data_IF_491551173617
#
_entry.id   IF_491551173617
#
_cell.length_a   1.000
_cell.length_b   1.000
_cell.length_c   1.000
_cell.angle_alpha   90.00
_cell.angle_beta   90.00
_cell.angle_gamma   90.00
#
_symmetry.space_group_name_H-M   'P 1'
#
loop_
_entity.id
_entity.type
_entity.pdbx_description
1 polymer ?
#
# COMPACT_ATOMS: atom_id res chain seq x y z
N UNK A 1 -20.65 7.96 -5.63
CA UNK A 1 -19.76 9.16 -6.13
C UNK A 1 -18.05 8.20 -6.19
N UNK A 2 -17.18 8.93 -7.32
CA UNK A 2 -16.16 8.20 -7.20
C UNK A 2 -15.74 8.46 -5.94
N UNK A 3 -15.16 7.00 -5.32
CA UNK A 3 -13.98 7.02 -4.43
C UNK A 3 -12.53 6.96 -5.05
N UNK A 4 -11.72 8.18 -4.97
CA UNK A 4 -10.20 8.03 -5.55
C UNK A 4 -9.63 6.83 -4.66
N UNK A 5 -9.26 6.13 -5.01
CA UNK A 5 -8.05 4.91 -5.08
C UNK A 5 -6.69 5.97 -4.12
N UNK A 6 -6.68 5.50 -3.12
CA UNK A 6 -5.83 5.98 -2.13
C UNK A 6 -4.40 4.99 -2.80
N UNK A 7 -3.97 5.35 -4.02
CA UNK A 7 -3.25 5.18 -5.02
C UNK A 7 -1.86 5.04 -4.11
N UNK A 8 -1.43 4.05 -4.41
CA UNK A 8 0.64 3.57 -3.69
C UNK A 8 1.06 4.68 -5.01
N UNK A 9 1.65 5.55 -4.66
CA UNK A 9 1.98 6.75 -5.68
C UNK A 9 3.51 5.49 -6.34
N UNK A 10 4.07 4.68 -5.83
CA UNK A 10 4.94 3.83 -6.40
C UNK A 10 4.97 2.58 -7.18
N UNK A 11 3.20 1.84 -6.76
CA UNK A 11 2.42 0.68 -7.52
C UNK A 11 2.58 1.29 -8.82
N UNK A 12 3.43 0.11 -9.67
CA UNK A 12 2.98 0.47 -11.37
C UNK A 12 1.49 -0.23 -11.78
N UNK A 13 1.10 0.45 -12.40
CA UNK A 13 -0.32 0.46 -12.91
C UNK A 13 -0.27 -0.39 -13.98
N UNK A 14 -0.78 -1.82 -13.42
CA UNK A 14 -0.59 -3.20 -14.23
C UNK A 14 -1.80 -2.72 -15.70
N UNK A 15 -1.23 -2.25 -16.88
CA UNK A 15 -1.87 -1.91 -17.87
C UNK A 15 -2.97 -2.64 -18.15
N UNK A 16 -4.46 -2.45 -18.22
CA UNK A 16 -5.62 -2.91 -18.73
C UNK A 16 -5.78 -3.04 -20.21
N UNK A 17 -5.60 -4.07 -20.64
CA UNK A 17 -5.30 -4.55 -21.95
C UNK A 17 -6.95 -4.65 -22.26
N UNK A 18 -7.87 -3.96 -22.72
CA UNK A 18 -9.12 -3.64 -23.44
C UNK A 18 -9.49 -4.91 -24.16
N UNK A 19 -10.53 -5.16 -24.35
CA UNK A 19 -10.73 -5.96 -25.50
C UNK A 19 -10.48 -5.65 -27.18
N UNK A 20 -9.79 -5.89 -27.95
CA UNK A 20 -9.84 -5.48 -29.12
C UNK A 20 -11.16 -6.04 -29.96
N UNK A 21 -12.00 -5.04 -30.49
CA UNK A 21 -13.22 -5.80 -31.26
C UNK A 21 -12.43 -6.49 -32.62
N UNK A 22 -13.07 -7.72 -33.17
CA UNK A 22 -13.06 -7.68 -34.28
C UNK A 22 -14.45 -8.45 -34.93
N UNK A 23 -15.17 -8.19 -35.82
CA UNK A 23 -16.15 -8.68 -35.95
C UNK A 23 -15.57 -9.67 -37.51
N UNK A 24 -16.14 -10.74 -37.61
CA UNK A 24 -16.53 -11.57 -39.14
C UNK A 24 -15.27 -12.66 -39.56
N UNK A 25 -16.05 -13.81 -39.44
CA UNK A 25 -16.39 -14.99 -40.28
C UNK A 25 -14.87 -16.09 -40.37
N UNK A 26 -15.14 -17.01 -39.85
CA UNK A 26 -14.75 -18.43 -40.66
C UNK A 26 -14.07 -19.40 -39.82
N UNK A 27 -14.92 -20.59 -39.96
CA UNK A 27 -14.95 -21.43 -38.82
C UNK A 27 -13.33 -22.22 -39.30
N UNK A 28 -12.41 -22.33 -38.47
CA UNK A 28 -11.31 -23.38 -38.49
C UNK A 28 -11.46 -24.01 -36.63
N UNK A 29 -11.25 -25.59 -36.79
CA UNK A 29 -10.92 -26.20 -35.77
C UNK A 29 -10.17 -25.50 -34.33
N UNK A 30 -10.20 -25.49 -33.19
CA UNK A 30 -9.56 -25.07 -32.17
C UNK A 30 -8.88 -26.19 -31.58
N UNK A 31 -7.49 -26.70 -31.93
CA UNK A 31 -6.44 -27.35 -30.70
C UNK A 31 -6.59 -26.76 -29.62
N UNK A 32 -6.65 -27.75 -28.56
CA UNK A 32 -6.27 -27.09 -27.05
C UNK A 32 -5.14 -26.45 -26.95
N UNK A 33 -4.92 -25.40 -26.50
CA UNK A 33 -3.36 -24.98 -26.19
C UNK A 33 -2.57 -25.68 -24.45
N UNK A 34 -1.49 -25.74 -25.16
CA UNK A 34 -0.50 -26.46 -23.31
C UNK A 34 -1.01 -25.76 -22.12
N UNK A 35 -1.18 -26.66 -20.88
CA UNK A 35 -0.70 -26.30 -19.65
C UNK A 35 0.26 -25.53 -19.60
N UNK A 36 -0.19 -23.70 -19.01
CA UNK A 36 1.12 -23.01 -18.97
C UNK A 36 1.82 -23.38 -17.58
N UNK A 37 2.78 -23.37 -17.66
CA UNK A 37 3.75 -23.46 -15.99
C UNK A 37 3.76 -22.26 -15.07
N UNK A 38 3.96 -22.22 -13.96
CA UNK A 38 4.13 -21.10 -13.49
C UNK A 38 5.47 -20.11 -13.43
N UNK A 39 5.57 -19.01 -14.57
CA UNK A 39 6.49 -18.42 -14.23
C UNK A 39 6.84 -17.50 -12.61
N UNK A 40 7.75 -18.74 -12.60
CA UNK A 40 8.57 -17.82 -11.14
C UNK A 40 9.60 -16.55 -11.72
N UNK A 41 8.94 -15.47 -11.72
CA UNK A 41 10.01 -14.19 -11.48
C UNK A 41 10.74 -14.53 -10.29
N UNK A 42 11.79 -14.47 -10.86
CA UNK A 42 13.02 -14.11 -9.69
C UNK A 42 13.76 -12.54 -9.86
N UNK A 43 12.89 -11.76 -9.06
CA UNK A 43 13.35 -10.35 -8.68
C UNK A 43 15.18 -10.95 -8.00
N UNK A 44 16.02 -10.28 -8.77
CA UNK A 44 16.96 -9.82 -8.00
C UNK A 44 16.89 -9.51 -6.50
N UNK A 45 17.44 -10.32 -5.86
CA UNK A 45 17.46 -9.98 -4.05
C UNK A 45 17.92 -8.49 -3.58
N UNK A 46 17.40 -7.64 -3.44
CA UNK A 46 17.71 -6.29 -2.88
C UNK A 46 18.52 -6.83 -1.08
N UNK A 47 19.77 -6.21 -1.08
CA UNK A 47 20.13 -6.30 0.74
C UNK A 47 19.26 -5.54 1.34
N UNK A 48 18.79 -6.05 1.94
CA UNK A 48 17.82 -5.40 3.49
C UNK A 48 18.49 -5.72 4.18
N UNK A 49 18.20 -4.41 5.08
CA UNK A 49 19.00 -4.26 6.52
C UNK A 49 17.74 -3.84 7.71
N UNK A 50 18.23 -4.49 9.10
CA UNK A 50 17.09 -4.23 9.40
C UNK A 50 15.64 -5.02 9.73
N UNK A 51 15.02 -5.60 10.29
CA UNK A 51 13.57 -5.29 10.27
C UNK A 51 12.72 -4.68 11.46
N UNK A 52 11.57 -4.22 10.76
CA UNK A 52 10.37 -3.84 11.87
C UNK A 52 10.40 -5.01 12.83
N UNK A 53 10.45 -4.72 14.48
CA UNK A 53 10.41 -6.15 14.39
C UNK A 53 9.04 -6.76 14.78
N UNK A 54 8.47 -7.81 14.11
CA UNK A 54 7.36 -8.37 14.29
C UNK A 54 6.83 -7.59 15.87
N UNK A 55 5.70 -7.16 16.05
CA UNK A 55 5.13 -6.82 16.93
C UNK A 55 4.10 -7.99 17.66
N UNK A 56 4.64 -8.54 18.22
CA UNK A 56 3.57 -9.20 19.38
C UNK A 56 2.49 -9.24 19.52
N UNK A 57 1.37 -9.14 18.66
CA UNK A 57 0.28 -8.58 19.35
C UNK A 57 0.06 -7.74 20.36
N UNK A 58 0.39 -6.44 20.67
CA UNK A 58 -0.08 -5.91 21.54
C UNK A 58 -1.38 -5.26 21.16
N UNK A 59 -2.43 -6.09 22.28
CA UNK A 59 -3.52 -6.80 22.50
C UNK A 59 -4.42 -6.11 21.56
N UNK A 60 -4.51 -5.81 20.40
CA UNK A 60 -5.70 -5.20 19.66
C UNK A 60 -7.44 -5.05 20.49
N UNK A 61 -7.51 -4.50 20.28
CA UNK A 61 -9.30 -4.54 21.09
C UNK A 61 -10.29 -4.19 19.79
N UNK A 62 -11.67 -4.87 20.48
CA UNK A 62 -12.39 -4.04 19.49
C UNK A 62 -13.07 -2.55 19.52
N UNK A 63 -13.09 -1.88 18.48
CA UNK A 63 -13.62 -0.39 18.63
C UNK A 63 -14.74 -0.59 19.88
N UNK A 64 -14.82 0.65 20.41
CA UNK A 64 -16.36 1.19 20.99
C UNK A 64 -16.32 2.23 20.69
N UNK A 65 -17.69 3.41 21.15
CA UNK A 65 -18.24 4.30 20.89
C UNK A 65 -16.83 5.26 20.86
N UNK A 66 -15.97 5.30 21.72
CA UNK A 66 -14.90 6.14 21.48
C UNK A 66 -14.53 6.31 20.28
N UNK A 67 -14.09 5.39 19.13
CA UNK A 67 -13.43 4.83 17.97
C UNK A 67 -14.63 5.34 17.19
N UNK A 68 -16.03 5.00 16.80
CA UNK A 68 -16.97 5.16 16.11
C UNK A 68 -17.10 6.95 16.09
N UNK A 69 -17.13 7.53 17.40
CA UNK A 69 -16.97 9.59 17.78
C UNK A 69 -15.83 10.04 16.85
N UNK A 70 -14.84 9.40 17.08
CA UNK A 70 -13.40 10.05 16.52
C UNK A 70 -13.11 9.82 14.75
N UNK A 71 -14.30 8.70 14.34
CA UNK A 71 -14.44 8.47 13.11
C UNK A 71 -15.47 9.72 12.11
N UNK A 72 -16.36 9.19 13.39
CA UNK A 72 -17.33 11.07 12.64
C UNK A 72 -17.19 11.93 12.46
N UNK A 73 -16.25 12.48 13.51
CA UNK A 73 -15.53 13.84 13.76
C UNK A 73 -14.75 14.12 12.71
N UNK A 74 -13.76 12.84 11.88
CA UNK A 74 -13.05 13.08 10.88
C UNK A 74 -13.45 12.58 9.41
N UNK A 75 -14.57 12.07 8.93
CA UNK A 75 -15.47 12.08 7.89
C UNK A 75 -14.89 12.92 6.87
N UNK A 76 -14.86 14.45 7.00
CA UNK A 76 -14.87 15.06 5.88
C UNK A 76 -12.84 14.99 6.16
N UNK A 77 -12.17 14.69 6.40
CA UNK A 77 -10.49 14.78 6.58
C UNK A 77 -9.94 14.33 5.52
N UNK A 78 -9.44 15.11 4.25
CA UNK A 78 -8.71 14.18 3.39
C UNK A 78 -7.05 13.67 3.58
N UNK A 79 -6.96 13.73 5.15
CA UNK A 79 -5.83 12.96 5.43
C UNK A 79 -6.86 11.41 6.02
N UNK A 80 -7.04 10.67 5.34
CA UNK A 80 -7.14 8.98 5.68
C UNK A 80 -6.37 8.29 6.68
N UNK A 81 -4.95 8.64 6.50
CA UNK A 81 -3.93 8.10 6.99
C UNK A 81 -3.67 8.65 8.71
N UNK A 82 -3.94 9.77 8.86
CA UNK A 82 -3.78 10.14 10.52
C UNK A 82 -5.31 9.60 11.33
N UNK A 83 -6.77 9.45 10.34
CA UNK A 83 -7.42 8.73 11.48
C UNK A 83 -7.36 7.29 11.41
N UNK A 84 -6.55 6.42 10.47
CA UNK A 84 -5.98 5.21 10.54
C UNK A 84 -5.15 5.06 11.29
N UNK A 85 -4.14 5.74 11.60
CA UNK A 85 -3.30 5.71 12.84
C UNK A 85 -3.85 5.81 14.25
N UNK A 86 -4.97 6.87 14.54
CA UNK A 86 -5.85 7.43 15.56
C UNK A 86 -6.10 6.27 15.81
N UNK A 87 -6.93 5.37 15.01
CA UNK A 87 -7.86 3.80 15.17
C UNK A 87 -6.98 2.99 16.09
N UNK A 88 -5.98 2.81 15.24
CA UNK A 88 -5.27 1.68 15.63
C UNK A 88 -4.54 1.58 16.78
N UNK A 89 -4.25 3.06 17.26
CA UNK A 89 -3.60 3.73 18.57
C UNK A 89 -4.15 3.91 19.52
N UNK A 90 -5.65 4.07 19.59
CA UNK A 90 -6.86 3.96 20.20
C UNK A 90 -7.49 2.36 20.79
N UNK A 91 -7.21 1.49 19.80
CA UNK A 91 -7.67 0.09 19.95
C UNK A 91 -6.11 -0.45 20.44
N UNK A 92 -4.87 0.14 20.76
CA UNK A 92 -4.14 -0.50 21.22
C UNK A 92 -3.66 -0.39 22.74
N UNK A 93 -5.02 0.71 23.29
CA UNK A 93 -5.07 0.95 24.73
C UNK A 93 -6.07 0.79 25.22
N UNK A 94 -6.38 0.87 26.57
CA UNK A 94 -7.69 0.93 26.99
C UNK A 94 -8.49 2.07 26.69
N UNK A 95 -10.06 1.73 26.54
CA UNK A 95 -11.15 2.77 26.27
C UNK A 95 -10.72 3.79 27.05
N UNK A 96 -10.92 5.12 26.37
CA UNK A 96 -10.89 6.56 27.05
C UNK A 96 -9.14 7.05 27.68
N UNK A 97 -8.20 5.74 27.52
CA UNK A 97 -6.92 5.89 28.05
C UNK A 97 -5.94 7.07 27.07
N UNK A 98 -5.28 7.56 27.30
CA UNK A 98 -4.41 8.30 26.89
C UNK A 98 -3.53 7.92 26.06
N UNK A 99 -3.53 7.80 24.44
CA UNK A 99 -3.27 6.84 23.07
C UNK A 99 -1.93 7.80 22.49
N UNK A 100 -1.18 9.11 23.13
CA UNK A 100 -0.48 9.72 22.26
C UNK A 100 1.11 8.73 22.61
N UNK A 101 1.66 8.18 23.22
CA UNK A 101 2.63 7.22 23.20
C UNK A 101 2.30 6.19 22.04
N UNK A 102 1.20 5.24 22.22
CA UNK A 102 0.52 4.37 21.18
C UNK A 102 0.52 4.97 19.97
N UNK A 103 0.22 6.48 19.38
CA UNK A 103 0.05 6.93 18.14
C UNK A 103 1.49 7.13 17.53
N UNK A 104 2.46 7.80 18.40
CA UNK A 104 3.83 7.72 18.34
C UNK A 104 4.63 6.28 17.58
N UNK A 105 4.15 5.17 18.43
CA UNK A 105 4.49 3.89 17.99
C UNK A 105 3.73 3.16 16.65
N UNK A 106 2.32 3.37 16.10
CA UNK A 106 1.83 3.45 15.13
C UNK A 106 2.31 4.10 14.09
N UNK A 107 2.64 5.56 14.33
CA UNK A 107 3.50 6.20 12.84
C UNK A 107 4.64 5.58 12.66
N UNK A 108 4.98 5.03 13.34
CA UNK A 108 6.63 4.04 13.02
C UNK A 108 6.14 2.99 12.70
N UNK A 109 5.03 1.99 12.27
CA UNK A 109 4.97 1.16 11.81
C UNK A 109 5.48 1.52 10.21
N UNK A 110 5.52 0.55 9.34
CA UNK A 110 5.27 -0.05 8.04
C UNK A 110 3.44 0.60 7.46
N UNK A 111 3.06 0.69 6.44
CA UNK A 111 1.52 0.85 5.92
C UNK A 111 1.04 -0.14 5.82
N UNK A 112 1.84 -1.30 5.65
CA UNK A 112 1.57 -2.33 5.43
C UNK A 112 0.88 -3.50 6.84
N UNK A 113 2.07 -2.92 7.85
CA UNK A 113 1.87 -3.30 9.81
C UNK A 113 0.00 -3.09 10.27
N UNK A 114 0.31 -1.74 10.03
CA UNK A 114 -0.90 -0.61 10.44
C UNK A 114 -2.58 -0.97 9.85
N UNK A 115 -2.04 -1.75 8.18
CA UNK A 115 -3.11 -2.49 7.69
C UNK A 115 -3.90 -3.15 7.67
N UNK A 116 -2.68 -4.16 8.01
CA UNK A 116 -3.35 -5.68 8.63
C UNK A 116 -3.81 -5.52 10.49
N UNK A 117 -3.42 -4.08 11.34
CA UNK A 117 -3.60 -3.86 12.28
C UNK A 117 -4.99 -3.67 12.02
N UNK A 118 -5.80 -2.68 11.05
CA UNK A 118 -6.59 -1.97 11.05
C UNK A 118 -7.92 -3.21 10.24
N UNK A 119 -7.42 -4.50 9.82
CA UNK A 119 -8.24 -5.65 9.29
C UNK A 119 -8.61 -6.22 10.63
N UNK A 120 -7.12 -6.22 11.64
CA UNK A 120 -7.84 -7.34 12.75
C UNK A 120 -8.73 -6.56 13.51
N UNK A 121 -8.56 -4.94 13.44
CA UNK A 121 -9.70 -4.69 14.55
C UNK A 121 -10.96 -4.47 14.09
N UNK A 122 -11.11 -4.46 12.54
CA UNK A 122 -12.40 -4.26 12.22
C UNK A 122 -13.09 -6.46 12.13
N UNK A 123 -12.23 -6.81 12.34
CA UNK A 123 -12.70 -8.76 13.00
C UNK A 123 -12.73 -8.32 13.85
N UNK A 124 -12.10 -8.18 15.29
CA UNK A 124 -12.57 -7.96 16.50
C UNK A 124 -13.81 -7.11 16.70
N UNK A 125 -14.07 -6.19 16.13
CA UNK A 125 -15.25 -5.61 15.97
C UNK A 125 -16.59 -5.82 15.67
N UNK A 126 -16.54 -6.38 14.48
CA UNK A 126 -17.64 -6.46 13.28
C UNK A 126 -17.80 -8.17 12.37
N UNK A 127 -16.99 -9.00 13.60
CA UNK A 127 -16.90 -10.30 12.65
C UNK A 127 -15.53 -10.19 11.47
N UNK A 128 -15.82 -11.58 11.01
CA UNK A 128 -14.68 -11.84 10.17
C UNK A 128 -15.14 -11.52 8.81
N UNK A 129 -16.69 -11.78 8.50
CA UNK A 129 -17.46 -11.70 7.30
C UNK A 129 -17.65 -10.09 6.72
N UNK A 130 -17.32 -9.44 5.72
CA UNK A 130 -17.67 -8.32 5.21
C UNK A 130 -19.17 -8.33 3.77
N UNK A 131 -20.14 -7.78 4.35
CA UNK A 131 -21.30 -7.97 3.33
C UNK A 131 -20.69 -6.62 2.33
N UNK A 132 -20.60 -6.83 1.47
CA UNK A 132 -20.44 -5.44 0.41
C UNK A 132 -21.50 -5.62 -0.87
N UNK A 133 -21.56 -4.74 -2.16
CA UNK A 133 -22.49 -4.14 -3.00
C UNK A 133 -21.07 -3.57 -4.01
N UNK A 134 -21.11 -4.36 -4.69
CA UNK A 134 -20.16 -4.21 -6.22
C UNK A 134 -20.66 -3.80 -7.25
N UNK A 135 -20.88 -2.93 -8.03
CA UNK A 135 -21.25 -2.94 -9.59
C UNK A 135 -20.23 -3.31 -10.18
N UNK A 136 -20.91 -4.56 -11.08
CA UNK A 136 -19.84 -4.63 -12.51
C UNK A 136 -19.23 -4.11 -13.48
N UNK A 137 -17.94 -3.70 -13.50
CA UNK A 137 -17.83 -2.78 -14.50
C UNK A 137 -17.69 -2.76 -15.92
N UNK A 138 -18.69 -4.16 -16.36
CA UNK A 138 -19.13 -4.83 -17.67
C UNK A 138 -20.69 -4.12 -18.16
N UNK A 139 -21.44 -4.87 -16.75
CA UNK A 139 -23.20 -4.42 -17.58
C UNK A 139 -23.26 -3.19 -16.50
N UNK A 140 -23.13 -3.39 -15.10
CA UNK A 140 -23.32 -1.98 -14.23
C UNK A 140 -24.27 -3.02 -13.01
N UNK A 141 -24.30 -3.94 -13.19
CA UNK A 141 -25.28 -5.30 -12.06
C UNK A 141 -24.50 -4.92 -10.55
N UNK A 142 -25.09 -4.80 -9.97
CA UNK A 142 -24.63 -4.62 -8.58
C UNK A 142 -24.61 -5.99 -7.55
N UNK A 143 -23.62 -6.82 -7.79
CA UNK A 143 -23.64 -8.07 -6.81
C UNK A 143 -23.20 -7.88 -5.34
N UNK A 144 -23.90 -8.89 -4.84
CA UNK A 144 -23.83 -8.67 -3.08
C UNK A 144 -22.64 -9.60 -3.74
N UNK A 145 -21.96 -9.76 -2.03
CA UNK A 145 -20.17 -9.88 -2.04
C UNK A 145 -20.28 -10.53 -0.69
N UNK A 146 -19.74 -11.45 0.06
CA UNK A 146 -19.28 -11.82 1.36
C UNK A 146 -18.04 -11.89 1.12
N UNK A 147 -17.09 -11.22 2.03
CA UNK A 147 -15.81 -11.50 1.50
C UNK A 147 -15.11 -11.72 3.31
N UNK A 148 -14.51 -12.88 3.32
CA UNK A 148 -13.71 -13.09 4.91
C UNK A 148 -12.05 -12.15 4.79
N UNK A 149 -12.19 -11.83 5.92
CA UNK A 149 -11.08 -11.20 6.44
C UNK A 149 -10.19 -11.79 6.62
N UNK A 150 -9.80 -13.15 7.12
CA UNK A 150 -8.92 -14.20 7.64
C UNK A 150 -8.58 -14.73 6.00
N UNK A 151 -9.31 -14.09 5.12
CA UNK A 151 -8.76 -15.13 3.83
C UNK A 151 -7.81 -14.22 3.11
N UNK A 152 -7.60 -12.39 3.77
CA UNK A 152 -6.48 -11.49 3.02
C UNK A 152 -5.36 -12.31 3.48
N UNK A 153 -4.35 -12.24 2.35
CA UNK A 153 -2.84 -12.29 2.45
C UNK A 153 -2.41 -11.57 3.02
N UNK A 154 -2.36 -11.57 4.72
CA UNK A 154 -1.39 -10.32 5.86
C UNK A 154 -0.11 -11.06 5.96
N UNK A 155 1.01 -9.82 5.55
CA UNK A 155 1.92 -10.36 5.51
C UNK A 155 2.24 -11.23 6.58
N UNK A 156 3.45 -12.31 7.12
CA UNK A 156 3.81 -12.32 8.08
C UNK A 156 5.27 -12.10 8.36
N UNK A 157 6.00 -12.12 7.16
CA UNK A 157 7.61 -11.51 6.93
C UNK A 157 7.58 -10.43 7.52
N UNK A 158 8.93 -10.27 8.28
CA UNK A 158 9.18 -8.51 9.26
C UNK A 158 9.53 -8.17 7.67
N UNK A 159 8.99 -6.80 7.90
CA UNK A 159 9.06 -5.54 6.93
C UNK A 159 10.69 -5.48 7.08
N UNK A 160 11.54 -5.10 6.15
CA UNK A 160 12.49 -4.38 5.97
C UNK A 160 12.57 -3.06 6.92
N UNK A 161 13.41 -2.47 7.65
CA UNK A 161 13.48 -1.09 7.89
C UNK A 161 14.54 0.07 6.67
N UNK A 162 15.29 -0.83 6.13
CA UNK A 162 16.34 0.00 5.09
C UNK A 162 16.59 -1.03 4.32
N UNK A 163 16.98 -0.41 2.94
CA UNK A 163 17.32 -0.74 1.45
C UNK A 163 18.34 -0.19 1.13
N UNK A 164 19.74 -1.53 0.19
CA UNK A 164 20.90 -0.72 0.34
C UNK A 164 20.70 -0.81 -1.73
N UNK A 165 20.48 -0.03 -2.39
CA UNK A 165 20.26 0.26 -3.72
C UNK A 165 21.54 0.58 -4.22
N UNK A 166 22.14 -0.57 -5.72
CA UNK A 166 23.23 -0.05 -6.42
C UNK A 166 22.02 1.23 -7.44
N UNK A 167 23.13 2.15 -7.69
CA UNK A 167 22.60 2.95 -8.74
C UNK A 167 22.92 3.03 -9.92
N UNK A 168 22.59 2.65 -10.82
CA UNK A 168 22.77 3.02 -11.86
C UNK A 168 23.97 3.85 -12.37
N UNK A 169 25.34 3.27 -12.90
CA UNK A 169 26.85 3.53 -13.76
C UNK A 169 26.60 5.12 -14.39
N UNK A 170 25.18 5.37 -14.71
CA UNK A 170 25.63 6.97 -15.92
C UNK A 170 24.89 7.67 -15.35
N UNK A 171 24.48 7.46 -13.72
CA UNK A 171 23.95 8.39 -12.68
C UNK A 171 25.17 9.30 -11.76
N UNK A 172 26.11 8.35 -11.94
CA UNK A 172 27.60 8.82 -11.46
C UNK A 172 28.64 8.50 -11.16
N UNK A 173 29.59 9.17 -11.09
CA UNK A 173 31.27 9.59 -11.27
C UNK A 173 31.67 7.80 -11.07
N UNK A 174 33.21 7.71 -11.74
CA UNK A 174 33.46 5.83 -11.80
C UNK A 174 33.46 5.05 -10.28
N UNK A 175 34.00 5.76 -9.24
CA UNK A 175 33.94 5.48 -8.14
C UNK A 175 33.25 3.87 -7.55
N UNK A 176 33.56 3.47 -6.77
CA UNK A 176 32.33 2.47 -6.29
C UNK A 176 31.49 3.03 -4.91
N UNK A 177 32.21 3.66 -4.11
CA UNK A 177 31.68 3.87 -3.09
C UNK A 177 30.35 5.19 -3.52
N UNK A 178 30.96 5.63 -4.67
CA UNK A 178 29.41 6.67 -5.59
C UNK A 178 28.80 6.08 -6.17
N UNK A 179 28.46 4.65 -6.16
CA UNK A 179 27.48 4.03 -6.44
C UNK A 179 26.36 3.28 -6.03
N UNK A 180 26.23 3.83 -4.67
CA UNK A 180 25.49 3.25 -3.91
C UNK A 180 24.31 4.24 -2.93
N UNK A 181 23.27 3.62 -2.82
CA UNK A 181 22.08 4.56 -1.91
C UNK A 181 21.84 3.84 -0.64
N UNK A 182 21.39 4.14 0.44
CA UNK A 182 20.88 3.87 1.41
C UNK A 182 19.55 4.63 1.78
N UNK A 183 18.19 3.73 1.46
CA UNK A 183 17.11 4.55 2.24
C UNK A 183 16.29 3.89 3.66
N UNK A 184 15.72 4.65 3.95
CA UNK A 184 15.05 3.53 4.90
C UNK A 184 13.08 3.38 4.63
N UNK A 185 12.63 1.97 4.71
CA UNK A 185 11.24 2.02 4.38
C UNK A 185 10.38 3.22 4.75
N UNK A 186 9.61 3.40 4.01
CA UNK A 186 8.25 4.73 4.21
C UNK A 186 7.53 3.89 5.44
N UNK A 187 7.08 5.17 6.59
CA UNK A 187 6.27 4.71 7.58
C UNK A 187 5.08 4.92 8.03
N UNK A 188 3.94 4.25 8.08
CA UNK A 188 2.87 5.22 8.40
C UNK A 188 2.44 6.36 8.42
N UNK A 189 3.66 7.11 9.84
CA UNK A 189 3.85 8.40 9.63
C UNK A 189 4.13 9.33 8.49
N UNK A 190 4.89 8.85 7.76
CA UNK A 190 5.06 9.68 6.41
C UNK A 190 4.00 9.72 5.61
N UNK A 191 3.47 8.80 5.40
CA UNK A 191 2.10 8.34 4.89
C UNK A 191 1.03 9.80 5.44
N UNK A 192 1.13 9.76 6.49
CA UNK A 192 0.47 10.65 7.30
C UNK A 192 0.98 12.24 6.86
N UNK A 193 1.63 12.35 6.95
CA UNK A 193 2.35 13.81 6.97
C UNK A 193 2.48 14.11 5.34
N UNK A 194 2.52 13.16 4.75
CA UNK A 194 2.61 13.30 3.09
C UNK A 194 0.85 13.74 2.59
N UNK A 195 -0.15 13.02 3.58
CA UNK A 195 -1.59 13.54 2.93
C UNK A 195 -1.62 14.95 3.93
N UNK A 196 -1.28 15.28 4.84
CA UNK A 196 -1.17 16.77 5.70
C UNK A 196 -0.45 17.50 4.70
N UNK A 197 0.29 17.55 4.32
CA UNK A 197 0.94 18.03 2.98
C UNK A 197 0.28 19.18 2.17
N UNK A 198 -0.69 18.32 2.01
CA UNK A 198 -1.72 19.01 0.60
C UNK A 198 -1.25 18.59 -0.54
N UNK A 199 -0.19 17.85 -0.99
CA UNK A 199 0.73 18.04 -2.31
C UNK A 199 0.30 17.02 -3.33
N UNK A 200 -0.45 17.63 -4.61
CA UNK A 200 -1.41 17.56 -5.61
C UNK A 200 -0.41 16.79 -6.49
N UNK A 201 0.94 17.29 -6.82
CA UNK A 201 1.32 16.73 -7.87
C UNK A 201 2.20 15.59 -7.33
N UNK A 202 2.14 14.12 -7.98
CA UNK A 202 2.39 12.94 -8.23
C UNK A 202 3.92 12.99 -7.47
N UNK A 203 4.64 13.69 -8.60
CA UNK A 203 6.01 14.16 -8.98
C UNK A 203 6.66 14.74 -7.65
N UNK A 204 6.32 15.75 -6.95
CA UNK A 204 6.05 16.56 -6.00
C UNK A 204 6.00 15.19 -4.73
N UNK A 205 4.94 14.70 -4.53
CA UNK A 205 4.94 13.79 -3.43
C UNK A 205 5.76 12.52 -3.49
N UNK A 206 6.06 12.29 -4.77
CA UNK A 206 7.91 11.70 -4.52
C UNK A 206 8.98 11.75 -4.38
N UNK A 207 9.09 13.38 -4.42
CA UNK A 207 10.12 14.05 -3.67
C UNK A 207 9.97 14.22 -2.32
N UNK A 208 9.19 14.83 -2.11
CA UNK A 208 9.02 14.43 -0.07
C UNK A 208 8.99 13.52 0.46
N UNK A 209 8.04 12.46 -0.02
CA UNK A 209 9.13 11.03 0.23
C UNK A 209 10.71 10.13 0.48
N UNK A 210 11.00 10.40 -0.79
CA UNK A 210 12.36 10.56 -1.33
C UNK A 210 13.34 11.66 0.16
N UNK A 211 13.42 12.61 0.31
CA UNK A 211 13.90 13.19 0.94
C UNK A 211 13.31 13.03 2.29
N UNK A 212 12.73 12.50 2.51
CA UNK A 212 12.19 11.67 4.19
C UNK A 212 13.10 10.37 4.35
N UNK A 213 13.28 9.66 3.31
CA UNK A 213 13.68 8.28 3.42
C UNK A 213 15.17 8.23 2.95
N UNK A 214 15.21 8.49 2.49
CA UNK A 214 16.85 8.45 1.71
C UNK A 214 17.89 9.02 2.66
N UNK A 215 18.86 8.10 3.21
CA UNK A 215 19.87 8.07 4.48
C UNK A 215 21.33 8.65 3.48
N UNK A 216 21.61 7.70 2.73
CA UNK A 216 23.03 7.73 2.56
C UNK A 216 22.84 7.83 0.72
N UNK A 217 23.30 8.94 0.17
CA UNK A 217 23.42 9.20 -1.35
C UNK A 217 24.70 9.02 -2.33
N UNK A 218 25.63 8.50 -2.85
CA UNK A 218 26.83 8.18 -3.47
C UNK A 218 28.41 8.47 -2.85
N UNK A 219 27.86 7.85 -1.19
CA UNK A 219 28.90 8.50 -0.11
C UNK A 219 28.87 9.47 0.70
N UNK A 220 27.73 10.51 0.31
CA UNK A 220 27.20 11.45 0.98
C UNK A 220 26.29 10.60 2.66
N UNK A 221 26.35 11.32 3.56
CA UNK A 221 25.51 11.24 4.78
C UNK A 221 24.46 12.40 4.19
N UNK A 222 22.79 12.25 4.66
CA UNK A 222 21.79 12.95 4.90
C UNK A 222 21.71 13.61 6.42
N UNK A 223 20.65 14.35 6.92
CA UNK A 223 19.36 14.84 6.29
C UNK A 223 19.51 15.32 4.73
N UNK A 224 18.59 14.81 3.40
CA UNK A 224 18.85 15.56 2.32
C UNK A 224 17.35 16.01 1.97
N UNK A 225 17.43 17.35 1.82
CA UNK A 225 16.40 18.15 1.49
C UNK A 225 15.54 17.77 0.19
N UNK A 226 14.44 18.39 0.27
CA UNK A 226 13.47 18.27 -1.06
C UNK A 226 14.58 18.90 -2.69
N UNK A 227 15.48 19.82 -2.41
CA UNK A 227 15.57 20.53 -3.34
C UNK A 227 16.71 19.51 -3.92
N UNK A 228 17.66 18.94 -3.19
CA UNK A 228 18.35 18.02 -3.40
C UNK A 228 17.99 16.82 -4.18
N UNK A 229 16.97 16.11 -3.30
CA UNK A 229 16.14 14.73 -4.15
C UNK A 229 15.56 15.20 -5.23
N UNK A 230 15.35 16.32 -5.77
CA UNK A 230 14.11 16.62 -6.62
C UNK A 230 15.64 17.41 -7.94
N UNK A 231 16.81 17.43 -7.49
CA UNK A 231 17.96 17.41 -8.20
C UNK A 231 18.66 16.37 -8.89
N UNK A 232 17.99 15.06 -8.12
CA UNK A 232 18.60 13.57 -8.65
C UNK A 232 18.24 13.08 -10.14
N UNK A 233 19.65 12.79 -10.67
CA UNK A 233 19.07 11.91 -11.64
C UNK A 233 17.73 10.78 -12.07
N UNK A 234 16.88 11.41 -13.19
CA UNK A 234 15.96 9.93 -13.27
C UNK A 234 16.06 8.76 -12.94
N UNK A 235 17.12 8.10 -13.44
CA UNK A 235 17.38 6.97 -13.08
C UNK A 235 18.22 6.42 -11.83
N UNK A 236 18.39 7.08 -11.29
CA UNK A 236 18.66 6.95 -9.45
C UNK A 236 17.23 7.69 -8.87
N UNK A 237 16.71 7.98 -8.58
CA UNK A 237 15.57 8.41 -8.72
C UNK A 237 14.63 7.05 -8.51
N UNK A 238 14.71 6.46 -9.83
CA UNK A 238 13.73 5.34 -10.25
C UNK A 238 14.25 4.05 -9.51
N UNK A 239 15.43 3.88 -9.34
CA UNK A 239 16.26 2.95 -9.18
C UNK A 239 15.98 2.79 -7.04
N UNK A 240 15.92 4.20 -6.60
CA UNK A 240 15.62 3.79 -5.25
C UNK A 240 13.68 3.29 -4.87
N UNK A 241 13.48 4.23 -5.63
CA UNK A 241 12.19 3.90 -5.78
C UNK A 241 11.69 2.50 -6.08
N UNK A 242 12.00 1.67 -6.76
CA UNK A 242 12.02 -0.04 -6.91
C UNK A 242 12.37 -0.59 -6.09
N UNK A 243 13.51 -0.04 -5.47
CA UNK A 243 14.05 -1.23 -4.30
C UNK A 243 13.47 -1.05 -2.98
N UNK A 244 12.72 0.21 -2.67
CA UNK A 244 12.55 0.34 -1.46
C UNK A 244 10.93 -0.49 -2.05
N UNK A 245 9.89 -0.19 -2.97
CA UNK A 245 9.22 -1.06 -3.84
C UNK A 245 9.40 -2.75 -3.46
N UNK A 246 10.01 -3.17 -3.92
CA UNK A 246 10.32 -4.53 -4.08
C UNK A 246 11.02 -5.19 -3.07
N UNK A 247 11.48 -3.98 -1.92
CA UNK A 247 11.65 -4.98 -0.28
C UNK A 247 10.10 -4.65 0.45
N UNK A 248 9.18 -4.14 0.54
CA UNK A 248 7.76 -4.22 1.08
C UNK A 248 6.80 -5.27 0.72
N UNK A 249 6.33 -5.68 1.25
CA UNK A 249 5.43 -6.92 1.66
C UNK A 249 4.57 -5.72 0.45
N UNK A 250 3.66 -6.90 -0.55
CA UNK A 250 2.49 -6.27 -0.88
C UNK A 250 1.19 -7.21 0.15
N UNK A 251 0.42 -5.95 0.25
CA UNK A 251 -0.94 -6.21 1.08
C UNK A 251 -2.39 -6.53 -0.20
N UNK A 252 -2.32 -7.10 -0.73
CA UNK A 252 -3.09 -7.53 -1.75
C UNK A 252 -4.71 -7.65 -1.00
N UNK A 253 -5.43 -6.24 -1.02
CA UNK A 253 -6.97 -5.93 -0.63
C UNK A 253 -7.65 -5.93 -1.86
N UNK A 254 -7.49 -6.78 -3.11
CA UNK A 254 -8.70 -7.30 -4.17
C UNK A 254 -9.49 -8.47 -3.78
N UNK A 255 -10.63 -8.57 -4.53
CA UNK A 255 -11.72 -9.19 -3.77
C UNK A 255 -11.72 -9.53 -5.60
N UNK A 256 -11.93 -11.17 -5.65
CA UNK A 256 -12.17 -11.15 -6.77
C UNK A 256 -13.50 -11.57 -7.07
N UNK A 257 -14.87 -11.02 -7.57
CA UNK A 257 -16.00 -10.98 -8.16
C UNK A 257 -16.50 -11.73 -9.65
N UNK A 258 -16.88 -12.51 -9.12
CA UNK A 258 -18.00 -13.15 -11.02
C UNK A 258 -19.15 -12.56 -11.40
N UNK A 259 -19.59 -12.33 -11.65
CA UNK A 259 -21.07 -11.03 -11.93
C UNK A 259 -21.83 -12.15 -12.43
N UNK A 260 -23.03 -12.47 -11.50
CA UNK A 260 -24.23 -13.32 -12.13
C UNK A 260 -25.30 -13.27 -13.41
N UNK A 261 -25.00 -11.62 -13.81
CA UNK A 261 -25.94 -11.47 -14.85
C UNK A 261 -24.96 -11.41 -16.08
N UNK A 262 -23.62 -11.38 -15.96
CA UNK A 262 -23.14 -11.12 -17.29
C UNK A 262 -21.81 -12.25 -17.80
N UNK A 263 -21.61 -13.01 -16.41
CA UNK A 263 -20.27 -13.96 -16.47
C UNK A 263 -18.93 -13.54 -16.41
N UNK A 264 -19.01 -11.74 -16.65
CA UNK A 264 -17.59 -11.58 -16.02
C UNK A 264 -16.90 -11.69 -14.90
N UNK A 265 -15.70 -11.77 -14.74
CA UNK A 265 -15.07 -11.81 -13.55
C UNK A 265 -13.92 -10.73 -13.81
N UNK A 266 -13.89 -10.07 -12.31
CA UNK A 266 -13.35 -8.47 -11.61
C UNK A 266 -12.92 -8.47 -10.83
N UNK A 267 -11.82 -7.83 -10.41
CA UNK A 267 -11.69 -7.48 -9.35
C UNK A 267 -11.73 -6.17 -8.28
N UNK A 268 -12.64 -5.97 -7.18
CA UNK A 268 -12.53 -4.82 -6.65
C UNK A 268 -11.73 -4.63 -5.62
N UNK A 269 -10.85 -3.53 -4.93
CA UNK A 269 -10.79 -3.02 -4.16
C UNK A 269 -11.40 -3.24 -3.12
N UNK A 270 -10.79 -3.48 -1.61
CA UNK A 270 -11.52 -3.44 -0.77
C UNK A 270 -10.37 -2.32 0.12
N UNK A 271 -10.89 -1.28 0.36
CA UNK A 271 -10.44 0.26 0.76
C UNK A 271 -10.98 0.01 2.49
N UNK A 272 -9.82 -0.15 3.33
CA UNK A 272 -9.91 -0.59 4.37
C UNK A 272 -10.60 0.50 5.12
N UNK A 273 -9.76 1.93 5.02
CA UNK A 273 -9.90 2.77 5.56
C UNK A 273 -11.37 3.65 5.61
N UNK A 274 -12.18 3.34 4.15
CA UNK A 274 -13.69 3.61 3.61
C UNK A 274 -14.74 2.47 4.31
N UNK A 275 -14.25 1.41 4.89
CA UNK A 275 -14.82 0.34 6.14
C UNK A 275 -15.43 1.10 7.44
N UNK A 276 -14.43 2.05 7.61
CA UNK A 276 -14.47 2.96 9.02
C UNK A 276 -14.83 3.98 8.85
N UNK A 277 -14.72 5.02 7.30
CA UNK A 277 -15.51 6.24 7.20
C UNK A 277 -16.83 6.07 6.34
N UNK A 278 -17.86 5.36 6.42
CA UNK A 278 -18.86 5.67 5.39
C UNK A 278 -19.25 6.53 4.75
N UNK A 279 -19.41 6.62 3.81
CA UNK A 279 -19.52 7.56 2.84
C UNK A 279 -21.07 8.12 2.87
#
# INVERSE_FOLDING_TARGET
MATERIENPFAQRRAQTGPAQREGAGAREVRPPPESAPSRSMAPSVPARGAHKPRSDSQLRAMTGYEEEAVEARQRDSNTAALCNEIVARCSVAPGADFEAAYARVRALSTVERDASLVRIRQLSLGDVVHLQVACPACGHKNEVDFKLSALPLPEAPVPTEVEVELPGHALPAEPAARTALARTPTAGDQEDLLSAGIESESARRTFLLARVLIRYAGGEGPFDEAFVRALPIAARAAIERAIESALPDLDLGMAVQCPACGAGFESPFDVAAFFLPS
#
